data_IF_721738937313
#
_entry.id   IF_721738937313
#
_cell.length_a   1.000
_cell.length_b   1.000
_cell.length_c   1.000
_cell.angle_alpha   90.00
_cell.angle_beta   90.00
_cell.angle_gamma   90.00
#
_symmetry.space_group_name_H-M   'P 1'
#
loop_
_entity.id
_entity.type
_entity.pdbx_description
1 polymer ?
#
# COMPACT_ATOMS: atom_id res chain seq x y z
N UNK A 1 -3.33 -3.36 -1.73
CA UNK A 1 -3.13 -3.38 -0.52
C UNK A 1 -2.31 -1.92 -0.30
N UNK A 2 -2.97 -1.07 0.34
CA UNK A 2 -2.12 -0.21 1.02
C UNK A 2 -0.75 -0.35 1.42
N UNK A 3 0.63 0.09 1.07
CA UNK A 3 1.49 -0.24 1.77
C UNK A 3 2.29 0.75 2.09
N UNK A 4 3.35 0.65 3.30
CA UNK A 4 4.39 1.89 3.40
C UNK A 4 5.83 1.17 2.96
N UNK A 5 6.43 1.65 1.56
CA UNK A 5 7.93 1.28 1.28
C UNK A 5 9.24 1.48 2.47
N UNK A 6 9.51 0.80 2.83
CA UNK A 6 10.84 0.89 4.07
C UNK A 6 11.54 0.54 3.33
N UNK A 7 11.86 -0.29 2.44
CA UNK A 7 13.29 -0.68 1.89
C UNK A 7 13.49 -1.52 0.52
N UNK A 8 14.03 -1.30 -0.37
CA UNK A 8 13.89 -1.82 -1.74
C UNK A 8 15.43 -2.70 -1.93
N UNK A 9 15.54 -3.85 -1.82
CA UNK A 9 16.73 -5.05 -2.05
C UNK A 9 16.87 -5.51 -3.46
N UNK A 10 17.38 -4.52 -4.35
CA UNK A 10 17.83 -4.59 -5.76
C UNK A 10 18.54 -6.10 -5.69
N UNK A 11 19.14 -6.71 -5.01
CA UNK A 11 20.48 -7.81 -5.31
C UNK A 11 19.24 -9.44 -5.18
N UNK A 12 18.53 -8.58 -4.36
CA UNK A 12 17.44 -10.19 -4.04
C UNK A 12 15.58 -9.88 -4.81
N UNK A 13 15.64 -8.61 -5.48
CA UNK A 13 14.64 -8.56 -5.74
C UNK A 13 13.53 -8.72 -4.59
N UNK A 14 13.71 -7.86 -3.53
CA UNK A 14 12.67 -8.37 -2.69
C UNK A 14 12.32 -6.09 -2.39
N UNK A 15 11.10 -6.09 -1.81
CA UNK A 15 10.86 -4.86 -1.43
C UNK A 15 10.15 -5.03 -0.20
N UNK A 16 10.60 -4.34 0.82
CA UNK A 16 10.26 -4.69 2.36
C UNK A 16 9.57 -3.57 2.72
N UNK A 17 7.88 -4.18 3.27
CA UNK A 17 7.01 -3.09 3.04
C UNK A 17 5.79 -3.03 4.03
N UNK A 18 5.74 -2.53 4.71
CA UNK A 18 4.78 -2.18 6.04
C UNK A 18 2.76 -1.99 5.40
N UNK A 19 1.77 -3.42 5.69
CA UNK A 19 1.28 -3.10 5.68
C UNK A 19 0.51 -2.08 6.31
N UNK A 20 -0.60 -1.11 5.92
CA UNK A 20 -1.36 0.05 6.26
C UNK A 20 -2.59 -0.23 6.40
N UNK A 21 -3.39 0.22 7.52
CA UNK A 21 -5.18 -0.37 7.70
C UNK A 21 -5.30 1.39 8.33
N UNK A 22 -6.64 1.64 7.87
CA UNK A 22 -7.45 3.06 8.59
C UNK A 22 -8.28 2.17 9.11
N UNK A 23 -7.71 3.01 10.57
CA UNK A 23 -8.89 2.95 12.08
C UNK A 23 -9.99 3.50 11.68
N UNK A 24 -11.03 3.16 12.40
CA UNK A 24 -12.21 4.09 12.16
C UNK A 24 -12.20 5.27 12.98
N UNK A 25 -11.44 5.83 13.22
CA UNK A 25 -11.01 7.60 13.23
C UNK A 25 -10.23 8.02 11.87
N UNK A 26 -10.03 7.15 10.90
CA UNK A 26 -9.19 7.55 9.67
C UNK A 26 -7.82 8.17 9.86
N UNK A 27 -7.35 6.99 10.80
CA UNK A 27 -5.71 7.03 10.83
C UNK A 27 -5.49 5.75 10.18
N UNK A 28 -4.20 6.33 9.57
CA UNK A 28 -3.39 5.25 8.90
C UNK A 28 -2.29 4.46 9.97
N UNK A 29 -2.79 2.95 10.41
CA UNK A 29 -1.97 2.55 11.18
C UNK A 29 -1.29 1.60 10.36
N UNK A 30 0.40 1.61 10.51
CA UNK A 30 1.11 -0.13 10.32
C UNK A 30 0.64 -0.88 11.10
N UNK A 31 0.22 -2.42 10.62
CA UNK A 31 -0.50 -3.65 11.24
C UNK A 31 1.01 -4.63 10.70
N UNK A 32 1.41 -4.88 10.16
CA UNK A 32 2.93 -5.69 9.64
C UNK A 32 3.76 -5.71 9.05
N UNK A 33 4.97 -5.35 9.07
CA UNK A 33 6.03 -5.63 8.69
C UNK A 33 6.32 -7.05 7.69
N UNK A 34 6.67 -6.97 6.12
CA UNK A 34 7.15 -8.20 5.67
C UNK A 34 7.47 -7.79 4.11
N UNK A 35 8.16 -8.65 3.60
CA UNK A 35 9.01 -8.76 2.14
C UNK A 35 8.30 -9.46 0.75
N UNK A 36 8.04 -8.31 0.17
CA UNK A 36 7.43 -9.18 -1.15
C UNK A 36 8.20 -9.42 -2.54
N UNK A 37 8.39 -9.87 -3.37
CA UNK A 37 8.89 -10.49 -4.49
C UNK A 37 8.96 -9.43 -5.42
N UNK A 38 9.79 -9.12 -6.35
CA UNK A 38 9.42 -8.48 -7.44
C UNK A 38 10.33 -9.05 -8.45
N UNK A 39 9.50 -8.96 -9.65
CA UNK A 39 9.81 -9.87 -11.11
C UNK A 39 10.92 -9.44 -11.58
N UNK A 40 11.95 -10.75 -11.65
CA UNK A 40 13.29 -10.01 -12.18
C UNK A 40 12.69 -9.58 -13.58
N UNK A 41 14.07 -8.77 -13.60
CA UNK A 41 13.81 -7.35 -14.87
C UNK A 41 12.61 -6.69 -14.71
N UNK A 42 12.09 -6.32 -13.68
CA UNK A 42 10.73 -5.35 -13.34
C UNK A 42 11.57 -4.33 -12.99
N UNK A 43 12.20 -3.24 -13.78
CA UNK A 43 12.79 -1.98 -13.44
C UNK A 43 12.10 -1.31 -13.13
N UNK A 44 10.61 -1.11 -14.00
CA UNK A 44 9.34 -0.33 -14.23
C UNK A 44 8.90 0.23 -12.70
N UNK A 45 8.71 -1.19 -12.09
CA UNK A 45 8.12 -1.31 -10.40
C UNK A 45 9.26 -0.69 -9.77
N UNK A 46 10.53 -1.53 -9.91
CA UNK A 46 11.45 -1.05 -8.67
C UNK A 46 11.74 0.69 -9.16
N UNK A 47 11.67 1.09 -10.03
CA UNK A 47 11.55 2.93 -10.23
C UNK A 47 10.46 3.28 -9.52
N UNK A 48 9.39 2.99 -9.87
CA UNK A 48 7.83 3.52 -9.35
C UNK A 48 8.21 3.42 -7.32
N UNK A 49 8.46 2.28 -6.61
CA UNK A 49 8.88 2.06 -5.86
C UNK A 49 9.81 3.08 -5.33
N UNK A 50 11.01 3.70 -5.57
CA UNK A 50 11.62 4.26 -5.20
C UNK A 50 11.20 5.82 -5.49
N UNK A 51 10.10 6.17 -5.66
CA UNK A 51 9.74 7.63 -6.07
C UNK A 51 8.77 7.72 -5.18
N UNK A 52 7.79 6.91 -4.35
CA UNK A 52 7.35 6.97 -3.70
C UNK A 52 7.47 6.44 -1.92
N UNK A 53 6.77 7.07 -0.94
CA UNK A 53 6.88 6.39 0.25
C UNK A 53 5.56 5.12 0.23
N UNK A 54 4.43 5.76 -0.27
CA UNK A 54 3.49 5.07 0.33
C UNK A 54 2.65 4.42 -1.36
N UNK A 55 2.19 3.67 -1.46
CA UNK A 55 2.23 2.48 -2.28
C UNK A 55 0.41 1.27 -2.58
N UNK A 56 -0.14 1.53 -3.43
CA UNK A 56 -0.74 0.62 -3.69
C UNK A 56 -0.52 -0.44 -4.10
N UNK A 57 -0.13 -1.83 -3.63
CA UNK A 57 0.88 -2.55 -4.32
C UNK A 57 -0.46 -3.64 -4.80
N UNK A 58 -0.51 -4.42 -5.46
CA UNK A 58 -1.25 -5.96 -6.11
C UNK A 58 0.11 -6.62 -6.48
N UNK A 59 -0.59 -7.70 -5.88
CA UNK A 59 0.17 -8.89 -5.49
C UNK A 59 -0.54 -10.64 -6.76
N UNK A 60 -0.10 -11.28 -7.20
CA UNK A 60 -0.51 -12.54 -7.63
C UNK A 60 -1.29 -13.52 -6.48
N UNK A 61 -0.60 -13.37 -5.28
CA UNK A 61 -1.48 -14.00 -4.17
C UNK A 61 -1.88 -12.95 -3.17
N UNK A 62 -3.63 -12.74 -3.11
CA UNK A 62 -3.73 -11.67 -1.96
C UNK A 62 -3.86 -12.26 -0.82
N UNK A 63 -4.58 -13.46 -0.36
CA UNK A 63 -4.54 -14.15 1.41
C UNK A 63 -3.55 -14.55 1.23
N UNK A 64 -2.61 -14.16 0.50
CA UNK A 64 -1.15 -14.85 1.58
C UNK A 64 0.03 -14.13 0.99
N UNK A 65 0.09 -12.65 1.02
CA UNK A 65 0.62 -11.62 0.42
C UNK A 65 2.18 -11.69 0.96
N UNK A 66 2.74 -12.61 2.37
CA UNK A 66 4.27 -12.88 2.96
C UNK A 66 5.12 -13.27 1.57
N UNK A 67 5.96 -13.29 0.84
CA UNK A 67 6.45 -14.03 -0.29
C UNK A 67 5.98 -13.57 -1.31
N UNK A 68 4.95 -12.81 -1.63
CA UNK A 68 3.91 -12.92 -2.92
C UNK A 68 4.46 -11.94 -4.10
N UNK A 69 4.86 -12.28 -4.97
CA UNK A 69 4.83 -11.38 -6.66
C UNK A 69 4.26 -9.89 -6.37
N UNK A 70 5.09 -9.08 -6.66
CA UNK A 70 4.50 -7.77 -6.91
C UNK A 70 4.01 -8.14 -8.88
N UNK A 71 2.79 -7.60 -8.84
CA UNK A 71 2.44 -7.84 -10.76
C UNK A 71 1.83 -6.23 -10.79
N UNK A 72 1.92 -5.48 -10.21
CA UNK A 72 1.30 -3.78 -10.72
C UNK A 72 1.64 -3.23 -8.87
N UNK A 73 1.97 -1.85 -9.49
CA UNK A 73 1.84 -0.91 -8.25
C UNK A 73 1.38 0.38 -8.65
N UNK A 74 0.94 0.78 -7.80
CA UNK A 74 0.58 2.85 -8.09
C UNK A 74 0.61 2.84 -6.78
N UNK A 75 1.61 4.57 -6.84
CA UNK A 75 2.06 5.62 -6.19
C UNK A 75 1.09 5.86 -5.72
N UNK A 76 1.52 6.65 -4.10
CA UNK A 76 0.20 7.18 -3.91
C UNK A 76 1.13 8.42 -3.16
N UNK A 77 0.95 9.48 -4.14
CA UNK A 77 1.92 10.93 -3.40
C UNK A 77 0.72 11.12 -2.34
N UNK A 78 1.45 11.90 -0.86
CA UNK A 78 1.20 12.44 -0.13
C UNK A 78 -0.56 13.42 -0.01
N UNK A 79 -0.39 14.37 -1.49
CA UNK A 79 -1.87 14.42 -1.54
C UNK A 79 -3.06 13.58 -1.96
N UNK A 80 -2.58 12.07 -2.56
CA UNK A 80 -3.59 11.38 -3.17
C UNK A 80 -3.80 10.82 -1.95
N UNK A 81 -3.36 10.15 -1.02
CA UNK A 81 -3.31 9.64 0.13
C UNK A 81 -4.38 10.44 1.50
N UNK A 82 -3.54 11.76 1.14
CA UNK A 82 -4.49 12.68 1.97
C UNK A 82 -6.49 12.61 1.63
N UNK A 83 -6.55 13.00 0.47
CA UNK A 83 -7.61 12.47 -0.46
C UNK A 83 -8.33 11.35 -0.08
N UNK A 84 -7.81 10.05 -0.39
CA UNK A 84 -8.41 8.78 0.23
C UNK A 84 -8.69 8.44 1.67
N UNK A 85 -8.19 9.47 2.31
CA UNK A 85 -8.40 9.82 4.20
C UNK A 85 -9.62 10.37 4.11
N UNK A 86 -9.87 11.42 3.07
CA UNK A 86 -10.65 12.38 3.34
C UNK A 86 -12.27 12.01 2.28
N UNK A 87 -12.01 10.97 1.65
CA UNK A 87 -13.46 10.17 1.34
C UNK A 87 -13.74 8.82 1.98
N UNK A 88 -12.49 8.22 2.55
CA UNK A 88 -13.09 7.01 3.41
C UNK A 88 -14.10 7.96 4.33
N UNK A 89 -13.45 9.03 5.36
CA UNK A 89 -14.11 9.47 6.51
C UNK A 89 -15.57 10.53 5.98
N UNK A 90 -15.42 10.54 5.46
CA UNK A 90 -16.80 11.39 4.48
C UNK A 90 -17.62 9.80 4.51
N UNK A 91 -17.15 9.00 3.67
CA UNK A 91 -17.98 7.81 3.42
C UNK A 91 -18.26 6.87 4.66
N UNK A 92 -17.61 6.81 5.71
CA UNK A 92 -18.03 6.44 7.14
C UNK A 92 -18.99 7.65 7.91
N UNK A 93 -18.88 8.72 7.71
CA UNK A 93 -20.17 9.83 8.32
C UNK A 93 -21.16 9.97 7.26
N UNK A 94 -21.22 9.79 6.28
CA UNK A 94 -22.34 9.26 5.70
C UNK A 94 -23.53 7.93 5.93
N UNK A 95 -22.17 7.11 6.14
CA UNK A 95 -23.16 5.60 7.03
C UNK A 95 -23.97 6.13 8.11
N UNK A 96 -23.23 7.39 9.37
CA UNK A 96 -24.00 8.02 10.49
C UNK A 96 -25.02 8.34 10.34
N UNK A 97 -25.24 9.61 9.11
CA UNK A 97 -26.60 10.06 8.55
C UNK A 97 -27.60 9.47 8.41
N UNK A 98 -27.38 8.01 7.43
CA UNK A 98 -28.48 8.04 7.00
C UNK A 98 -29.26 6.68 7.89
N UNK A 99 -28.42 6.83 8.90
CA UNK A 99 -29.36 5.62 10.03
C UNK A 99 -30.13 6.48 11.01
N UNK A 100 -30.14 7.83 11.11
CA UNK A 100 -31.08 8.90 11.74
C UNK A 100 -32.54 8.36 11.10
#
# INVERSE_FOLDING_TARGET
MLVKINRINEAENKVNVTLLDIDDLGSVIPVKEFDLNILSNDESIVNMLKTSVHAIIFTEDFDNAIGSTIISAINLTDDELNQEKEKMIKAANDKIKKSE
#
